data_IF_736810442618
#
_entry.id   IF_736810442618
#
_cell.length_a   1.000
_cell.length_b   1.000
_cell.length_c   1.000
_cell.angle_alpha   90.00
_cell.angle_beta   90.00
_cell.angle_gamma   90.00
#
_symmetry.space_group_name_H-M   'P 1'
#
loop_
_entity.id
_entity.type
_entity.pdbx_description
1 polymer ?
#
# COMPACT_ATOMS: atom_id res chain seq x y z
N UNK A 1 48.27 -24.59 16.45
CA UNK A 1 47.37 -23.32 15.91
C UNK A 1 46.35 -24.04 15.88
N UNK A 2 45.20 -24.04 16.70
CA UNK A 2 43.68 -24.31 16.16
C UNK A 2 42.77 -22.98 15.82
N UNK A 3 42.52 -22.83 14.72
CA UNK A 3 41.58 -22.28 13.76
C UNK A 3 40.28 -22.07 14.56
N UNK A 4 40.31 -20.78 15.18
CA UNK A 4 38.44 -20.44 15.61
C UNK A 4 38.05 -19.80 14.39
N UNK A 5 37.18 -20.64 14.10
CA UNK A 5 35.91 -20.26 12.97
C UNK A 5 34.89 -19.28 13.30
N UNK A 6 34.75 -18.15 12.55
CA UNK A 6 34.06 -17.22 13.34
C UNK A 6 32.69 -17.26 12.34
N UNK A 7 31.54 -17.56 13.78
CA UNK A 7 30.81 -18.30 13.15
C UNK A 7 29.74 -16.21 13.38
N UNK A 8 29.70 -15.87 12.36
CA UNK A 8 28.88 -14.56 11.78
C UNK A 8 27.45 -15.02 11.67
N UNK A 9 26.58 -14.65 13.30
CA UNK A 9 25.65 -15.14 13.34
C UNK A 9 24.93 -13.57 12.33
N UNK A 10 24.58 -14.14 11.37
CA UNK A 10 23.33 -13.32 10.78
C UNK A 10 21.64 -13.53 11.33
N UNK A 11 21.69 -12.62 12.68
CA UNK A 11 20.43 -11.79 12.85
C UNK A 11 19.89 -11.40 11.87
N UNK A 12 18.54 -12.24 11.16
CA UNK A 12 17.43 -12.44 10.56
C UNK A 12 16.69 -11.39 11.61
N UNK A 13 16.72 -10.63 11.73
CA UNK A 13 15.61 -9.12 11.64
C UNK A 13 14.10 -9.72 10.62
N UNK A 14 14.05 -10.72 11.57
CA UNK A 14 12.06 -10.75 11.25
C UNK A 14 11.52 -9.21 11.30
N UNK A 15 11.42 -8.26 10.06
CA UNK A 15 10.30 -7.35 9.87
C UNK A 15 9.72 -8.15 9.61
N UNK A 16 8.49 -8.36 10.86
CA UNK A 16 7.03 -8.34 10.73
C UNK A 16 6.64 -6.98 10.05
N UNK A 17 6.49 -7.46 8.53
CA UNK A 17 5.96 -6.02 8.24
C UNK A 17 4.33 -5.67 8.48
N UNK A 18 4.42 -4.80 8.93
CA UNK A 18 3.09 -4.08 9.84
C UNK A 18 2.47 -3.48 8.66
N UNK A 19 1.27 -3.73 9.20
CA UNK A 19 0.36 -2.66 7.95
C UNK A 19 1.14 -1.06 8.19
N UNK A 20 1.37 -0.19 7.33
CA UNK A 20 1.86 0.88 7.75
C UNK A 20 1.05 2.01 6.68
N UNK A 21 0.94 3.41 7.06
CA UNK A 21 0.33 4.50 7.15
C UNK A 21 0.68 5.08 5.26
N UNK A 22 0.67 3.97 4.15
CA UNK A 22 1.33 4.77 3.12
C UNK A 22 0.97 5.62 2.35
N UNK A 23 0.13 5.94 2.07
CA UNK A 23 -0.34 7.25 1.61
C UNK A 23 -1.53 7.80 2.04
N UNK A 24 -1.62 9.50 2.04
CA UNK A 24 -2.85 9.91 2.89
C UNK A 24 -3.28 11.03 1.68
N UNK A 25 -4.18 11.42 1.61
CA UNK A 25 -4.80 12.70 0.95
C UNK A 25 -5.66 12.21 -0.29
N UNK A 26 -6.29 12.90 -0.85
CA UNK A 26 -7.19 12.82 -1.92
C UNK A 26 -6.62 12.16 -3.05
N UNK A 27 -7.75 11.07 -3.68
CA UNK A 27 -7.45 10.59 -4.89
C UNK A 27 -7.39 11.69 -6.37
N UNK A 28 -6.19 11.32 -6.83
CA UNK A 28 -5.67 12.20 -8.07
C UNK A 28 -6.05 11.97 -9.46
N UNK A 29 -5.96 10.32 -9.08
CA UNK A 29 -6.77 9.61 -10.17
C UNK A 29 -7.21 8.24 -9.87
N UNK A 30 -7.79 7.50 -10.52
CA UNK A 30 -8.38 6.17 -10.69
C UNK A 30 -8.32 5.52 -11.97
N UNK A 31 -8.01 4.24 -11.93
CA UNK A 31 -7.89 3.35 -13.05
C UNK A 31 -8.07 1.94 -13.07
N UNK A 32 -9.19 1.69 -13.59
CA UNK A 32 -9.50 -0.07 -13.89
C UNK A 32 -8.22 -0.56 -14.74
N UNK A 33 -7.36 -1.43 -14.35
CA UNK A 33 -6.46 -2.29 -15.27
C UNK A 33 -7.07 -3.68 -16.14
N UNK A 34 -6.23 -3.48 -17.33
CA UNK A 34 -6.65 -4.88 -17.87
C UNK A 34 -6.65 -6.49 -16.88
N UNK A 35 -6.11 -6.61 -16.07
CA UNK A 35 -6.02 -7.61 -14.99
C UNK A 35 -6.85 -7.91 -13.77
N UNK A 36 -8.12 -6.82 -14.08
CA UNK A 36 -9.32 -6.60 -13.37
C UNK A 36 -9.17 -5.89 -11.86
N UNK A 37 -7.62 -5.38 -11.76
CA UNK A 37 -7.31 -4.60 -10.81
C UNK A 37 -7.47 -3.34 -10.68
N UNK A 38 -7.53 -2.54 -9.59
CA UNK A 38 -8.26 -1.13 -9.84
C UNK A 38 -6.94 -0.23 -8.70
N UNK A 39 -6.30 0.49 -9.55
CA UNK A 39 -5.26 1.58 -9.24
C UNK A 39 -5.75 2.61 -8.92
N UNK A 40 -5.29 3.09 -8.06
CA UNK A 40 -5.40 5.00 -7.16
C UNK A 40 -4.09 5.58 -7.16
N UNK A 41 -4.13 6.58 -7.33
CA UNK A 41 -3.01 7.91 -7.25
C UNK A 41 -3.54 8.69 -5.84
N UNK A 42 -2.46 8.37 -5.12
CA UNK A 42 -2.71 9.06 -3.40
C UNK A 42 -0.94 10.09 -3.18
N UNK A 43 -1.42 11.32 -2.93
CA UNK A 43 -0.03 12.02 -2.17
C UNK A 43 1.19 11.89 -3.46
N UNK A 44 1.26 11.87 -5.04
CA UNK A 44 1.94 11.50 -5.99
C UNK A 44 2.50 10.17 -5.93
N UNK A 45 1.67 8.77 -5.42
CA UNK A 45 2.17 7.52 -4.98
C UNK A 45 1.36 6.66 -6.03
N UNK A 46 1.60 5.99 -6.81
CA UNK A 46 0.22 4.50 -7.55
C UNK A 46 0.20 3.54 -6.56
N UNK A 47 -1.17 2.82 -6.14
CA UNK A 47 -1.13 1.78 -5.28
C UNK A 47 -2.05 0.79 -6.16
N UNK A 48 -2.29 0.22 -5.93
CA UNK A 48 -3.42 -1.36 -6.79
C UNK A 48 -3.90 -2.18 -5.83
N UNK A 49 -5.41 -2.25 -6.21
CA UNK A 49 -5.85 -3.20 -5.34
C UNK A 49 -6.35 -4.83 -6.03
N UNK A 50 -6.69 -5.93 -5.58
CA UNK A 50 -7.84 -6.76 -6.34
C UNK A 50 -8.69 -6.79 -5.75
N UNK A 51 -9.30 -6.04 -4.62
CA UNK A 51 -10.43 -6.14 -3.70
C UNK A 51 -11.58 -5.54 -4.17
N UNK A 52 -12.19 -6.14 -4.87
CA UNK A 52 -13.62 -5.37 -6.22
C UNK A 52 -14.35 -4.45 -5.30
N UNK A 53 -14.57 -4.71 -4.45
CA UNK A 53 -15.71 -4.15 -3.37
C UNK A 53 -15.00 -2.74 -3.34
N UNK A 54 -13.59 -2.64 -3.30
CA UNK A 54 -12.76 -1.25 -3.29
C UNK A 54 -13.26 -0.49 -4.14
N UNK A 55 -13.53 -0.77 -5.77
CA UNK A 55 -13.44 -0.05 -7.10
C UNK A 55 -14.44 0.77 -6.86
N UNK A 56 -15.99 0.56 -6.57
CA UNK A 56 -17.08 1.76 -6.58
C UNK A 56 -16.84 2.52 -5.00
N UNK A 57 -16.27 2.11 -3.91
CA UNK A 57 -15.65 2.75 -2.95
C UNK A 57 -14.95 3.93 -3.11
N UNK A 58 -13.87 3.85 -3.64
CA UNK A 58 -12.74 4.82 -4.30
C UNK A 58 -12.56 5.19 -5.24
N UNK A 59 -14.11 5.11 -6.14
CA UNK A 59 -14.07 6.00 -7.25
C UNK A 59 -15.42 6.86 -6.66
N UNK A 60 -15.90 6.68 -5.41
CA UNK A 60 -17.06 7.53 -4.54
C UNK A 60 -15.56 8.93 -4.26
N UNK A 61 -14.95 7.57 -3.55
CA UNK A 61 -14.22 9.13 -2.29
C UNK A 61 -13.67 10.06 -3.44
N UNK A 62 -13.15 9.33 -4.90
CA UNK A 62 -12.23 10.83 -5.64
C UNK A 62 -13.77 11.42 -6.13
N UNK A 63 -14.72 11.26 -6.46
CA UNK A 63 -16.03 12.07 -6.89
C UNK A 63 -16.20 12.85 -6.22
N UNK A 64 -16.42 12.68 -4.89
CA UNK A 64 -16.38 13.39 -3.45
C UNK A 64 -15.29 14.02 -2.99
N UNK A 65 -14.06 13.66 -3.00
CA UNK A 65 -13.09 14.51 -2.57
C UNK A 65 -12.99 14.07 -1.62
N UNK A 66 -12.87 13.58 -0.71
CA UNK A 66 -12.78 12.11 0.36
C UNK A 66 -10.99 12.36 0.86
N UNK A 67 -10.86 12.25 2.03
CA UNK A 67 -9.36 12.12 2.07
C UNK A 67 -9.41 10.18 2.17
N UNK A 68 -8.12 9.45 1.75
CA UNK A 68 -8.37 8.65 1.80
C UNK A 68 -6.38 8.03 2.25
N UNK A 69 -6.71 7.32 3.64
CA UNK A 69 -5.55 6.57 3.61
C UNK A 69 -5.26 4.89 3.34
N UNK A 70 -4.07 4.95 2.65
CA UNK A 70 -3.99 3.96 2.04
C UNK A 70 -2.84 2.99 3.20
N UNK A 71 -2.84 1.54 3.16
CA UNK A 71 -2.69 1.04 4.59
C UNK A 71 -2.52 -0.15 3.85
N UNK A 72 -0.83 -0.27 3.76
CA UNK A 72 -0.29 -1.92 2.99
C UNK A 72 1.14 -2.33 4.04
N UNK A 73 1.87 -3.58 3.81
CA UNK A 73 2.59 -3.81 4.21
C UNK A 73 4.00 -3.39 3.69
N UNK A 74 4.01 -2.83 2.06
CA UNK A 74 4.89 -2.07 1.36
C UNK A 74 4.44 -0.84 0.65
N UNK A 75 5.17 0.34 1.03
CA UNK A 75 4.57 1.57 0.68
C UNK A 75 5.37 2.44 -0.46
N UNK A 76 6.13 1.19 -1.11
CA UNK A 76 6.50 1.91 -2.35
C UNK A 76 5.68 1.96 -3.38
N UNK A 77 5.66 3.08 -4.60
CA UNK A 77 4.74 3.15 -5.19
C UNK A 77 4.63 1.68 -6.62
N UNK A 78 3.58 1.64 -6.83
CA UNK A 78 3.22 0.36 -7.48
C UNK A 78 2.86 -0.76 -6.64
N UNK A 79 2.78 -0.72 -5.12
CA UNK A 79 2.64 -1.37 -4.23
C UNK A 79 0.93 -1.89 -4.47
N UNK A 80 0.77 -2.94 -3.88
CA UNK A 80 -0.64 -3.86 -3.69
C UNK A 80 -0.97 -3.28 -2.49
N UNK A 81 -1.67 -3.04 -1.94
CA UNK A 81 -3.22 -2.87 -0.72
C UNK A 81 -4.41 -3.08 -1.13
N UNK A 82 -4.70 -3.60 0.58
CA UNK A 82 -6.34 -4.44 0.53
C UNK A 82 -6.81 -3.69 2.03
N UNK A 83 -6.27 -2.55 2.56
CA UNK A 83 -6.92 -1.93 3.52
C UNK A 83 -6.77 0.34 2.92
N UNK A 84 -8.27 0.62 3.45
CA UNK A 84 -7.95 1.60 3.05
C UNK A 84 -8.91 2.43 4.01
N UNK A 85 -8.39 3.55 4.50
CA UNK A 85 -9.59 4.36 5.28
C UNK A 85 -10.10 5.52 4.74
N UNK A 86 -10.99 5.65 4.68
CA UNK A 86 -11.88 7.00 4.27
C UNK A 86 -12.40 8.10 5.12
N UNK A 87 -12.27 9.29 5.03
CA UNK A 87 -12.32 10.41 5.68
C UNK A 87 -12.97 11.22 5.15
N UNK A 88 -14.00 11.98 6.09
CA UNK A 88 -15.08 13.20 5.29
C UNK A 88 -14.55 14.34 5.44
N UNK A 89 -13.15 14.92 5.70
CA UNK A 89 -12.07 15.78 6.05
C UNK A 89 -12.49 17.13 5.39
#
# INVERSE_FOLDING_TARGET
>A
MKKMFMAVLFALVSVNAMAADCAKGKIEFSKYNENDTFTVKVAGKEYWTNRWNLQPLLQSAQLTGMTVTIKSNTCASGSGFAEVQFNND
#
